data_IF_733033277726
#
_entry.id   IF_733033277726
#
_cell.length_a   1.000
_cell.length_b   1.000
_cell.length_c   1.000
_cell.angle_alpha   90.00
_cell.angle_beta   90.00
_cell.angle_gamma   90.00
#
_symmetry.space_group_name_H-M   'P 1'
#
loop_
_entity.id
_entity.type
_entity.pdbx_description
1 polymer ?
#
# COMPACT_ATOMS: atom_id res chain seq x y z
N UNK A 1 -20.50 18.14 13.46
CA UNK A 1 -19.16 17.45 12.88
C UNK A 1 -19.09 18.27 11.82
N UNK A 2 -18.06 18.94 11.89
CA UNK A 2 -17.13 19.60 10.65
C UNK A 2 -17.10 18.62 9.92
N UNK A 3 -16.96 18.93 8.36
CA UNK A 3 -16.47 18.09 7.33
C UNK A 3 -14.97 17.66 7.34
N UNK A 4 -14.45 16.80 7.92
CA UNK A 4 -13.51 17.00 7.05
C UNK A 4 -12.78 16.77 5.81
N UNK A 5 -12.15 17.39 4.65
CA UNK A 5 -11.86 17.43 3.74
C UNK A 5 -10.55 16.05 3.60
N UNK A 6 -10.67 15.79 2.28
CA UNK A 6 -9.89 14.98 1.91
C UNK A 6 -8.04 15.75 2.15
N UNK A 7 -7.09 15.12 2.64
CA UNK A 7 -5.81 15.68 2.88
C UNK A 7 -4.77 14.91 1.98
N UNK A 8 -4.02 15.74 1.19
CA UNK A 8 -3.27 15.30 0.52
C UNK A 8 -1.50 15.69 0.59
N UNK A 9 -0.88 15.09 0.51
CA UNK A 9 0.60 14.89 1.01
C UNK A 9 1.38 14.29 -0.40
N UNK A 10 2.13 15.64 -0.85
CA UNK A 10 3.17 15.50 -2.00
C UNK A 10 4.34 15.11 -1.59
N UNK A 11 4.67 13.71 -2.39
CA UNK A 11 5.71 13.70 -2.10
C UNK A 11 6.97 13.03 -3.42
N UNK A 12 7.84 13.89 -3.09
CA UNK A 12 8.57 14.46 -4.96
C UNK A 12 10.55 13.33 -4.56
N UNK A 13 10.35 12.45 -5.25
CA UNK A 13 11.57 11.03 -4.85
C UNK A 13 12.86 11.86 -5.75
N UNK A 14 13.46 11.72 -5.31
CA UNK A 14 14.91 11.68 -6.06
C UNK A 14 14.76 11.49 -7.41
N UNK A 15 15.56 11.90 -8.31
CA UNK A 15 16.02 11.50 -9.66
C UNK A 15 16.80 10.02 -9.80
N UNK A 16 16.26 8.64 -10.53
CA UNK A 16 17.08 8.10 -10.39
C UNK A 16 18.00 7.70 -11.49
N UNK A 17 18.74 6.63 -11.26
CA UNK A 17 19.94 6.68 -12.09
C UNK A 17 20.00 6.56 -13.58
N UNK A 18 18.82 5.86 -13.98
CA UNK A 18 18.52 6.53 -15.38
C UNK A 18 18.35 7.53 -15.85
N UNK A 19 17.75 8.63 -15.06
CA UNK A 19 17.19 9.46 -15.18
C UNK A 19 18.70 10.57 -15.29
N UNK A 20 19.58 10.68 -14.53
CA UNK A 20 20.78 10.95 -14.45
C UNK A 20 21.67 10.97 -15.64
N UNK A 21 21.51 9.51 -15.95
CA UNK A 21 22.50 8.70 -17.32
C UNK A 21 21.27 9.71 -18.55
N UNK A 22 20.50 9.91 -18.42
CA UNK A 22 19.74 10.62 -20.16
C UNK A 22 19.94 12.19 -19.77
N UNK A 23 20.71 12.66 -18.49
CA UNK A 23 21.08 14.27 -18.60
C UNK A 23 19.97 14.98 -17.86
N UNK A 24 19.02 14.19 -17.38
CA UNK A 24 17.81 15.08 -16.48
C UNK A 24 17.66 15.64 -15.35
N UNK A 25 17.13 16.95 -15.21
CA UNK A 25 17.68 17.61 -13.94
C UNK A 25 16.40 18.00 -13.21
N UNK A 26 16.24 18.38 -11.61
CA UNK A 26 15.20 18.94 -11.39
C UNK A 26 13.67 19.66 -11.87
N UNK A 27 13.31 19.46 -11.98
CA UNK A 27 11.56 20.48 -12.61
C UNK A 27 10.74 21.05 -11.65
N UNK A 28 11.29 20.47 -10.59
CA UNK A 28 10.18 20.41 -9.32
C UNK A 28 10.64 20.70 -7.93
N UNK A 29 10.53 21.60 -7.11
CA UNK A 29 11.12 22.24 -6.26
C UNK A 29 10.42 22.50 -5.21
N UNK A 30 10.83 21.78 -3.81
CA UNK A 30 9.70 22.30 -2.32
C UNK A 30 10.22 23.94 -2.04
N UNK A 31 9.24 24.93 -1.76
CA UNK A 31 9.16 25.67 -1.10
C UNK A 31 9.75 25.99 0.34
N UNK A 32 10.98 26.71 0.75
CA UNK A 32 11.18 26.08 1.86
C UNK A 32 10.40 27.11 2.93
N UNK A 33 9.82 25.86 4.28
CA UNK A 33 8.94 26.67 4.92
C UNK A 33 7.56 27.12 4.91
N UNK A 34 6.99 26.60 3.51
CA UNK A 34 5.74 25.73 3.05
C UNK A 34 5.63 24.80 2.74
N UNK A 35 4.39 24.20 2.51
CA UNK A 35 3.77 23.05 1.86
C UNK A 35 2.95 23.40 0.39
N UNK A 36 4.64 23.70 -0.68
CA UNK A 36 4.00 24.06 -1.61
C UNK A 36 5.40 23.43 -2.66
N UNK A 37 4.93 23.42 -3.67
CA UNK A 37 5.85 22.73 -4.84
C UNK A 37 5.39 23.85 -5.89
N UNK A 38 6.51 24.22 -6.39
CA UNK A 38 7.29 24.69 -7.68
C UNK A 38 7.27 24.39 -8.68
N UNK A 39 6.73 24.43 -10.17
CA UNK A 39 7.10 23.68 -11.57
C UNK A 39 7.09 24.66 -12.40
N UNK A 40 8.10 24.99 -12.62
CA UNK A 40 8.47 26.31 -14.02
C UNK A 40 7.77 27.69 -13.19
N UNK A 41 7.37 28.37 -13.42
CA UNK A 41 6.39 29.46 -12.80
C UNK A 41 5.34 29.29 -11.97
N UNK A 42 4.80 27.95 -11.95
CA UNK A 42 3.42 27.53 -11.32
C UNK A 42 3.90 27.18 -9.62
N UNK A 43 3.18 27.92 -8.91
CA UNK A 43 2.68 27.23 -7.42
C UNK A 43 2.04 26.48 -7.15
N UNK A 44 1.93 25.24 -6.13
CA UNK A 44 0.90 24.55 -5.71
C UNK A 44 0.66 24.29 -4.25
N UNK A 45 -0.12 24.48 -3.42
CA UNK A 45 -0.42 24.24 -1.85
C UNK A 45 -0.96 22.94 -1.76
N UNK A 46 -0.85 22.08 -0.95
CA UNK A 46 -1.27 20.82 -0.08
C UNK A 46 -1.03 21.04 1.36
N UNK A 47 -2.05 19.80 1.53
CA UNK A 47 -1.43 20.08 3.22
C UNK A 47 0.07 19.52 3.84
N UNK A 48 1.00 18.70 2.96
CA UNK A 48 1.96 18.12 3.35
C UNK A 48 2.82 18.02 1.90
N UNK A 49 4.17 18.71 1.95
CA UNK A 49 5.23 18.66 0.84
C UNK A 49 6.25 17.83 0.91
N UNK A 50 6.94 16.56 1.04
CA UNK A 50 8.11 16.18 0.89
C UNK A 50 8.99 16.67 -0.11
N UNK A 51 10.37 16.86 -0.05
CA UNK A 51 11.68 16.77 -0.81
C UNK A 51 12.50 16.01 -0.66
N UNK A 52 13.42 15.66 -1.86
CA UNK A 52 14.62 14.84 -1.77
C UNK A 52 15.60 14.49 -0.95
N UNK A 53 15.80 15.72 0.15
CA UNK A 53 16.49 15.67 1.04
C UNK A 53 16.81 14.68 2.23
N UNK A 54 15.68 13.72 2.48
CA UNK A 54 15.34 13.33 3.56
C UNK A 54 14.41 11.57 3.43
N UNK A 55 14.60 10.91 4.03
CA UNK A 55 13.50 9.74 4.71
C UNK A 55 11.82 10.00 4.74
N UNK A 56 11.53 10.56 3.69
CA UNK A 56 10.08 11.11 3.49
C UNK A 56 8.86 9.90 4.16
N UNK A 57 8.94 8.34 4.13
CA UNK A 57 8.13 7.58 4.54
C UNK A 57 8.34 7.19 6.00
N UNK A 58 8.69 8.22 7.20
CA UNK A 58 8.89 8.23 8.03
C UNK A 58 7.75 9.66 8.69
N UNK A 59 8.37 10.71 8.00
CA UNK A 59 7.56 12.04 8.25
C UNK A 59 5.92 11.73 7.60
N UNK A 60 5.73 11.27 6.16
CA UNK A 60 4.80 10.89 6.05
C UNK A 60 3.52 9.97 6.77
N UNK A 61 4.06 9.26 7.66
CA UNK A 61 3.66 8.16 8.43
C UNK A 61 3.25 9.05 9.31
N UNK A 62 3.95 10.13 10.37
CA UNK A 62 4.03 10.55 11.24
C UNK A 62 2.82 11.43 10.95
N UNK A 63 2.92 12.36 10.36
CA UNK A 63 2.41 13.61 9.94
C UNK A 63 0.77 13.36 9.28
N UNK A 64 0.94 12.33 8.69
CA UNK A 64 -0.79 11.87 7.66
C UNK A 64 -1.43 10.97 8.34
N UNK A 65 -0.61 9.44 8.79
CA UNK A 65 -1.17 8.36 8.73
C UNK A 65 -1.37 7.97 10.27
N UNK A 66 -0.96 8.41 11.21
CA UNK A 66 -0.44 8.25 12.39
C UNK A 66 -2.02 8.74 12.86
N UNK A 67 -2.60 9.64 12.90
CA UNK A 67 -3.55 10.04 13.58
C UNK A 67 -5.23 9.40 12.50
N UNK A 68 -4.54 8.69 11.43
CA UNK A 68 -5.50 7.88 10.25
C UNK A 68 -5.40 6.48 11.60
N UNK A 69 -4.61 5.63 12.05
CA UNK A 69 -4.80 5.13 12.56
C UNK A 69 -5.09 4.87 14.30
N UNK A 70 -5.08 6.52 14.77
CA UNK A 70 -6.02 6.82 15.86
C UNK A 70 -7.08 6.68 15.67
N UNK A 71 -7.73 7.37 14.65
CA UNK A 71 -9.07 7.82 13.93
C UNK A 71 -9.39 5.64 14.07
N UNK A 72 -8.96 4.97 13.28
CA UNK A 72 -9.22 3.41 13.31
C UNK A 72 -9.62 3.28 14.62
N UNK A 73 -8.66 3.14 16.00
CA UNK A 73 -9.23 2.53 17.05
C UNK A 73 -9.87 3.10 17.81
N UNK A 74 -11.02 4.66 17.43
CA UNK A 74 -12.10 5.30 17.82
C UNK A 74 -13.20 4.66 16.78
N UNK A 75 -13.41 3.28 16.25
CA UNK A 75 -13.81 3.21 15.17
C UNK A 75 -14.21 3.78 14.16
N UNK A 76 -13.68 4.73 13.17
CA UNK A 76 -13.93 5.26 12.37
C UNK A 76 -12.99 4.30 11.13
N UNK A 77 -13.63 4.77 9.85
CA UNK A 77 -12.95 3.60 8.64
C UNK A 77 -11.95 5.01 8.09
N UNK A 78 -10.60 4.19 7.64
CA UNK A 78 -9.36 5.08 7.40
C UNK A 78 -9.15 4.89 6.12
N UNK A 79 -8.90 6.06 5.46
CA UNK A 79 -8.08 5.07 3.33
C UNK A 79 -6.89 5.88 3.24
N UNK A 80 -5.51 5.13 3.13
CA UNK A 80 -4.56 6.01 2.54
C UNK A 80 -4.36 5.43 1.14
N UNK A 81 -4.48 6.63 0.29
CA UNK A 81 -4.12 6.00 -1.59
C UNK A 81 -2.86 6.67 -1.86
N UNK A 82 -2.19 6.16 -2.35
CA UNK A 82 -0.97 6.24 -3.53
C UNK A 82 -1.05 6.45 -4.54
N UNK A 83 -0.88 7.74 -5.34
CA UNK A 83 -1.05 8.23 -6.51
C UNK A 83 -0.06 8.80 -7.08
N UNK A 84 0.51 8.87 -8.36
CA UNK A 84 1.52 9.36 -9.39
C UNK A 84 2.09 8.09 -10.80
N UNK A 85 2.36 8.68 -11.47
CA UNK A 85 2.93 8.28 -12.50
C UNK A 85 3.61 7.04 -12.18
N UNK A 86 3.73 5.58 -13.27
CA UNK A 86 4.78 4.72 -12.95
C UNK A 86 6.45 4.90 -12.59
N UNK A 87 6.63 4.40 -11.51
CA UNK A 87 8.23 4.73 -11.48
C UNK A 87 7.92 5.94 -10.05
N UNK A 88 7.14 6.82 -9.76
CA UNK A 88 7.08 7.85 -8.66
C UNK A 88 7.27 7.24 -7.30
N UNK A 89 7.42 6.12 -7.17
CA UNK A 89 7.49 5.66 -5.72
C UNK A 89 6.09 5.44 -4.80
N UNK A 90 5.44 5.55 -5.50
CA UNK A 90 3.93 4.64 -5.02
C UNK A 90 4.31 3.05 -4.13
N UNK A 91 4.71 2.14 -4.66
CA UNK A 91 4.90 1.03 -3.58
C UNK A 91 6.12 1.22 -3.09
N UNK A 92 6.75 1.98 -3.15
CA UNK A 92 8.17 2.21 -2.22
C UNK A 92 7.53 2.86 -0.98
N UNK A 93 7.02 3.88 -1.37
CA UNK A 93 6.01 5.06 -0.13
C UNK A 93 5.42 3.89 1.12
N UNK A 94 4.33 2.50 -0.11
CA UNK A 94 3.27 2.02 0.76
C UNK A 94 4.12 1.31 1.57
N UNK A 95 5.58 0.54 0.69
CA UNK A 95 5.58 -0.20 1.49
C UNK A 95 5.38 -2.19 1.04
N UNK A 96 5.05 -1.96 0.08
CA UNK A 96 4.05 -3.38 -0.90
C UNK A 96 5.22 -4.20 -1.34
N UNK A 97 6.37 -3.74 -1.15
CA UNK A 97 7.37 -4.80 -1.48
C UNK A 97 8.45 -5.23 -0.54
N UNK A 98 7.49 -5.98 0.39
CA UNK A 98 8.66 -6.36 1.93
C UNK A 98 9.10 -7.40 1.52
N UNK A 99 10.93 -7.54 1.34
CA UNK A 99 11.65 -8.46 1.21
C UNK A 99 11.95 -9.20 2.59
N UNK A 100 11.58 -9.04 3.72
CA UNK A 100 12.34 -9.09 4.66
C UNK A 100 14.04 -8.57 5.26
N UNK A 101 14.64 -8.43 3.89
CA UNK A 101 16.09 -7.36 3.61
C UNK A 101 16.03 -6.31 3.72
N UNK A 102 16.21 -4.87 4.23
CA UNK A 102 17.15 -4.48 4.15
C UNK A 102 16.17 -2.80 3.40
N UNK A 103 14.63 -2.70 4.05
CA UNK A 103 14.79 -1.18 4.78
C UNK A 103 13.44 -1.80 5.33
N UNK A 104 13.16 -1.57 6.83
CA UNK A 104 11.74 -1.91 7.43
C UNK A 104 11.28 -0.19 7.06
N UNK A 105 10.86 0.35 5.58
CA UNK A 105 10.44 1.47 5.39
C UNK A 105 9.04 1.60 4.77
N UNK A 106 8.50 2.11 4.79
CA UNK A 106 6.49 2.26 4.43
C UNK A 106 5.08 2.23 5.05
N UNK A 107 4.53 2.81 4.38
CA UNK A 107 3.57 2.61 4.85
C UNK A 107 2.74 1.64 5.82
N UNK A 108 2.85 0.78 5.21
CA UNK A 108 1.97 -0.68 5.49
C UNK A 108 2.49 -0.70 6.92
N UNK A 109 4.09 -1.67 6.78
CA UNK A 109 4.67 -1.85 7.47
C UNK A 109 4.38 -1.25 8.82
N UNK A 110 4.63 0.05 9.17
CA UNK A 110 4.70 1.06 10.10
C UNK A 110 2.89 1.04 10.67
N UNK A 111 2.18 1.17 9.91
CA UNK A 111 0.80 0.94 10.42
C UNK A 111 0.23 -0.34 11.61
N UNK A 112 0.79 -1.10 10.63
CA UNK A 112 0.81 -2.61 11.36
C UNK A 112 1.65 -2.76 13.08
N UNK A 113 3.05 -2.07 12.44
CA UNK A 113 4.00 -2.44 14.02
C UNK A 113 3.04 -1.25 15.02
N UNK A 114 2.27 -0.23 14.41
CA UNK A 114 1.76 0.20 15.49
C UNK A 114 0.52 0.04 16.13
N UNK A 115 -0.70 -0.39 15.09
CA UNK A 115 -1.76 -1.36 15.71
C UNK A 115 -1.50 -2.18 16.23
N UNK A 116 -0.42 -3.31 16.21
CA UNK A 116 0.15 -4.68 17.13
C UNK A 116 0.83 -3.88 19.04
N UNK A 117 1.32 -2.91 18.85
CA UNK A 117 1.79 -1.97 20.03
C UNK A 117 0.75 -1.62 20.45
N UNK A 118 0.17 -0.79 19.93
CA UNK A 118 -1.38 -0.84 20.88
C UNK A 118 -2.08 -1.62 21.28
N UNK A 119 -2.61 -2.42 20.39
CA UNK A 119 -3.48 -3.74 21.12
C UNK A 119 -2.56 -4.45 22.28
N UNK A 120 -1.22 -4.05 22.10
CA UNK A 120 -0.66 -5.09 23.52
C UNK A 120 -0.24 -3.88 24.53
N UNK A 121 -0.25 -2.54 24.48
CA UNK A 121 -0.64 -1.46 24.99
C UNK A 121 -2.07 -1.45 26.15
N UNK A 122 -3.23 -1.71 25.55
CA UNK A 122 -4.43 -1.60 26.12
C UNK A 122 -4.56 -2.90 26.95
N UNK A 123 -5.47 -2.17 27.89
CA UNK A 123 -5.77 -3.20 29.11
C UNK A 123 -6.69 -4.32 28.59
N UNK A 124 -6.55 -5.53 29.74
CA UNK A 124 -7.58 -6.78 30.06
C UNK A 124 -8.71 -6.60 29.44
N UNK A 125 -9.48 -5.26 29.63
CA UNK A 125 -10.91 -5.07 29.21
C UNK A 125 -11.43 -5.42 27.76
N UNK A 126 -10.46 -5.02 26.75
CA UNK A 126 -10.48 -4.98 25.22
C UNK A 126 -10.24 -6.12 24.66
N UNK A 127 -10.85 -6.63 23.69
CA UNK A 127 -10.55 -7.75 22.72
C UNK A 127 -10.56 -7.50 21.27
N UNK A 128 -9.67 -7.80 20.60
CA UNK A 128 -9.03 -6.79 19.60
C UNK A 128 -9.29 -8.87 18.68
N UNK A 129 -10.10 -8.31 17.47
CA UNK A 129 -9.86 -9.33 16.19
C UNK A 129 -9.60 -8.84 14.80
N UNK A 130 -8.09 -9.17 14.97
CA UNK A 130 -7.74 -7.87 13.74
C UNK A 130 -7.80 -9.20 12.25
N UNK A 131 -8.61 -8.61 10.95
CA UNK A 131 -8.55 -9.32 10.04
C UNK A 131 -8.00 -8.46 8.36
N UNK A 132 -6.80 -9.30 7.89
CA UNK A 132 -6.65 -8.84 6.31
C UNK A 132 -6.99 -9.62 5.44
N UNK A 133 -7.37 -8.91 4.18
CA UNK A 133 -7.65 -9.15 3.33
C UNK A 133 -6.29 -8.45 2.09
N UNK A 134 -6.11 -9.42 0.84
CA UNK A 134 -5.24 -8.65 -0.26
C UNK A 134 -5.61 -8.75 -1.49
N UNK A 135 -6.22 -7.70 -2.06
CA UNK A 135 -6.34 -7.64 -3.13
C UNK A 135 -5.64 -6.81 -4.39
N UNK A 136 -5.78 -7.46 -5.70
CA UNK A 136 -5.83 -6.45 -6.93
C UNK A 136 -6.61 -6.51 -7.99
N UNK A 137 -6.53 -4.79 -8.22
CA UNK A 137 -7.72 -4.69 -9.35
C UNK A 137 -6.71 -4.85 -10.36
N UNK A 138 -6.75 -5.65 -11.45
CA UNK A 138 -6.46 -5.76 -12.98
C UNK A 138 -7.46 -6.24 -14.23
N UNK A 139 -7.00 -5.03 -15.14
CA UNK A 139 -7.90 -5.20 -16.17
C UNK A 139 -9.41 -5.30 -15.80
N UNK A 140 -9.83 -4.11 -14.66
CA UNK A 140 -11.34 -4.05 -14.54
C UNK A 140 -11.68 -5.87 -13.86
N UNK A 141 -10.81 -6.86 -13.31
CA UNK A 141 -11.08 -7.51 -12.12
C UNK A 141 -10.79 -7.90 -11.18
N UNK A 142 -11.20 -8.01 -10.02
CA UNK A 142 -10.32 -7.87 -8.89
C UNK A 142 -10.20 -9.33 -8.39
N UNK A 143 -9.00 -9.24 -8.01
CA UNK A 143 -7.78 -10.88 -7.90
C UNK A 143 -7.55 -11.28 -6.41
N UNK A 144 -8.16 -12.02 -5.94
CA UNK A 144 -7.30 -12.26 -4.17
C UNK A 144 -5.90 -12.44 -4.50
N UNK A 145 -5.33 -11.83 -3.63
CA UNK A 145 -3.64 -12.08 -3.30
C UNK A 145 -3.33 -12.83 -2.50
N UNK A 146 -4.10 -13.50 -1.35
CA UNK A 146 -4.01 -14.12 -0.39
C UNK A 146 -3.82 -15.77 -0.89
N UNK A 147 -5.40 -15.20 -1.61
CA UNK A 147 -6.01 -17.17 -2.02
C UNK A 147 -4.73 -18.31 -2.68
N UNK A 148 -4.56 -19.04 -1.88
CA UNK A 148 -3.51 -20.37 -2.03
C UNK A 148 -3.60 -21.29 -3.29
N UNK A 149 -5.06 -21.65 -3.20
CA UNK A 149 -5.86 -22.23 -4.60
C UNK A 149 -5.43 -21.84 -6.00
N UNK A 150 -4.94 -20.68 -6.07
CA UNK A 150 -3.53 -20.42 -7.40
C UNK A 150 -2.85 -21.33 -7.24
N UNK A 151 -2.17 -21.80 -6.10
CA UNK A 151 -1.05 -22.44 -6.17
C UNK A 151 -1.46 -23.90 -6.09
N UNK A 152 -2.34 -24.71 -5.94
CA UNK A 152 -2.41 -25.78 -5.86
C UNK A 152 -2.98 -26.26 -7.16
N UNK A 153 -1.75 -26.32 -8.07
CA UNK A 153 -2.15 -27.83 -9.16
C UNK A 153 -1.90 -28.84 -8.60
N UNK A 154 -2.97 -29.53 -8.86
CA UNK A 154 -2.74 -30.58 -8.32
C UNK A 154 -1.67 -31.83 -9.13
N UNK A 155 -0.77 -32.20 -8.25
CA UNK A 155 0.70 -33.44 -8.80
C UNK A 155 -0.07 -34.41 -9.41
N UNK A 156 -1.16 -34.25 -10.28
CA UNK A 156 -1.70 -35.23 -10.87
C UNK A 156 -2.61 -35.45 -12.22
N UNK A 157 -2.12 -34.38 -12.92
CA UNK A 157 -1.93 -34.28 -14.37
C UNK A 157 -0.88 -33.89 -15.37
N UNK A 158 -0.37 -34.31 -16.26
CA UNK A 158 0.60 -34.01 -16.70
C UNK A 158 -0.32 -33.64 -18.08
N UNK A 159 -1.20 -32.16 -18.26
CA UNK A 159 -1.39 -31.78 -19.64
C UNK A 159 -1.62 -30.28 -19.77
N UNK A 160 -0.69 -29.60 -20.36
CA UNK A 160 -0.98 -28.50 -20.99
C UNK A 160 -0.94 -27.49 -19.77
N UNK A 161 0.43 -26.86 -19.81
CA UNK A 161 0.73 -25.39 -18.90
C UNK A 161 0.27 -24.42 -19.67
N UNK A 162 -0.94 -24.21 -19.13
CA UNK A 162 -2.12 -22.90 -18.86
C UNK A 162 -1.79 -22.21 -17.69
N UNK A 163 -1.27 -21.16 -17.36
CA UNK A 163 -1.16 -20.07 -16.13
C UNK A 163 -2.63 -20.62 -15.53
N UNK A 164 -2.51 -20.86 -14.13
CA UNK A 164 -3.45 -20.82 -12.94
C UNK A 164 -4.18 -19.82 -13.21
N UNK A 165 -5.75 -19.75 -13.85
CA UNK A 165 -6.18 -18.68 -14.37
C UNK A 165 -7.05 -18.48 -12.72
N UNK A 166 -6.65 -17.21 -12.58
CA UNK A 166 -6.86 -16.82 -10.95
C UNK A 166 -8.33 -16.43 -11.61
N UNK A 167 -9.80 -16.77 -9.95
CA UNK A 167 -10.84 -16.65 -10.49
C UNK A 167 -10.86 -15.32 -9.98
N UNK A 168 -11.53 -14.44 -11.14
CA UNK A 168 -12.13 -12.68 -10.20
C UNK A 168 -12.92 -12.66 -8.95
N UNK A 169 -13.02 -12.02 -8.11
CA UNK A 169 -13.81 -11.49 -7.08
C UNK A 169 -15.13 -10.68 -7.30
N UNK A 170 -16.37 -11.30 -6.72
CA UNK A 170 -17.31 -10.15 -6.84
C UNK A 170 -17.41 -9.37 -6.34
N UNK A 171 -17.85 -8.13 -6.90
CA UNK A 171 -17.92 -7.41 -5.46
C UNK A 171 -19.75 -7.48 -5.93
N UNK A 172 -20.08 -7.02 -4.22
CA UNK A 172 -21.58 -7.13 -3.61
C UNK A 172 -22.10 -5.88 -3.31
N UNK A 173 -23.14 -5.41 -3.62
CA UNK A 173 -23.46 -4.57 -2.68
C UNK A 173 -24.60 -5.30 -1.49
N UNK A 174 -24.35 -4.96 -0.09
CA UNK A 174 -25.32 -5.00 0.50
C UNK A 174 -26.56 -3.82 1.16
N UNK A 175 -27.40 -4.79 1.75
CA UNK A 175 -29.03 -4.19 2.03
C UNK A 175 -28.52 -2.76 2.51
N UNK A 176 -27.50 -2.53 3.46
CA UNK A 176 -26.98 -1.06 4.22
C UNK A 176 -26.34 -0.48 2.89
N UNK A 177 -26.15 -0.39 1.65
CA UNK A 177 -25.82 0.35 0.66
C UNK A 177 -24.02 0.15 0.80
N UNK A 178 -22.96 -0.97 1.85
CA UNK A 178 -22.06 -1.25 2.04
C UNK A 178 -21.08 -2.33 0.83
N UNK A 179 -20.12 -2.02 -0.19
CA UNK A 179 -19.33 -2.61 -0.95
C UNK A 179 -18.94 -3.67 -0.22
N UNK A 180 -19.21 -5.34 -0.40
CA UNK A 180 -18.68 -6.45 0.02
C UNK A 180 -17.84 -7.05 -0.93
N UNK A 181 -16.45 -7.95 -0.89
CA UNK A 181 -16.02 -9.08 -1.75
C UNK A 181 -16.60 -10.11 -1.91
N UNK A 182 -17.18 -10.41 -2.45
CA UNK A 182 -17.86 -12.16 -1.96
C UNK A 182 -16.66 -13.22 -2.55
N UNK A 183 -16.34 -13.78 -1.67
CA UNK A 183 -15.34 -15.10 -1.47
C UNK A 183 -13.59 -14.40 -1.03
N UNK A 184 -13.62 -13.38 -0.84
CA UNK A 184 -12.43 -13.02 -0.63
C UNK A 184 -11.59 -13.15 0.69
N UNK A 185 -10.68 -13.81 0.66
CA UNK A 185 -9.50 -14.60 2.06
C UNK A 185 -9.87 -13.52 2.86
N UNK A 186 -10.25 -13.41 4.12
CA UNK A 186 -9.96 -12.47 5.41
C UNK A 186 -9.51 -13.48 5.86
N UNK A 187 -7.83 -12.97 6.21
CA UNK A 187 -6.75 -13.84 7.18
C UNK A 187 -7.14 -13.74 8.71
N UNK A 188 -7.44 -13.85 9.65
CA UNK A 188 -7.28 -13.73 10.90
C UNK A 188 -5.42 -13.47 11.30
N UNK A 189 -5.47 -12.50 12.19
CA UNK A 189 -3.71 -11.86 12.43
C UNK A 189 -3.83 -11.86 13.65
N UNK A 190 -2.73 -12.56 14.49
CA UNK A 190 -2.84 -12.46 15.85
C UNK A 190 -1.30 -11.89 15.76
N UNK A 191 -0.13 -11.88 15.07
CA UNK A 191 0.77 -11.54 15.52
C UNK A 191 1.86 -10.77 14.06
N UNK A 192 2.69 -9.68 14.09
CA UNK A 192 3.47 -8.89 13.11
C UNK A 192 4.09 -9.47 11.81
N UNK A 193 4.55 -10.72 12.89
CA UNK A 193 5.24 -11.90 11.86
C UNK A 193 4.11 -12.71 10.75
N UNK A 194 2.75 -12.58 11.25
CA UNK A 194 1.99 -13.41 10.73
C UNK A 194 1.38 -12.42 9.01
N UNK A 195 1.57 -11.00 10.26
CA UNK A 195 1.08 -10.35 9.33
C UNK A 195 2.20 -9.99 7.97
N UNK A 196 3.09 -9.85 8.08
CA UNK A 196 4.61 -9.74 7.06
C UNK A 196 4.45 -10.84 6.42
N UNK A 197 4.23 -12.05 6.92
CA UNK A 197 4.20 -13.41 5.65
C UNK A 197 2.57 -12.81 4.84
N UNK A 198 1.44 -12.71 5.15
CA UNK A 198 0.51 -12.54 4.49
C UNK A 198 0.87 -11.34 3.37
N UNK A 199 1.61 -10.03 3.96
CA UNK A 199 2.23 -8.92 2.74
C UNK A 199 3.00 -9.37 1.94
N UNK A 200 4.01 -10.31 2.63
CA UNK A 200 5.17 -10.79 1.50
C UNK A 200 4.70 -11.93 0.65
N UNK A 201 3.50 -12.67 0.79
CA UNK A 201 3.08 -13.77 0.04
C UNK A 201 2.28 -12.87 -0.85
N UNK A 202 1.40 -12.43 -0.58
CA UNK A 202 0.66 -11.37 -1.60
C UNK A 202 1.10 -10.50 -2.79
N UNK A 203 2.47 -10.23 -2.33
CA UNK A 203 3.79 -8.95 -2.93
C UNK A 203 3.84 -10.06 -3.91
N UNK A 204 4.26 -11.49 -3.80
CA UNK A 204 4.80 -12.40 -4.90
C UNK A 204 3.99 -12.98 -5.81
N UNK A 205 2.59 -13.01 -5.33
CA UNK A 205 0.91 -13.21 -6.27
C UNK A 205 1.06 -12.50 -6.90
N UNK A 206 1.06 -10.81 -6.59
CA UNK A 206 1.20 -9.65 -7.54
C UNK A 206 2.17 -9.46 -8.50
N UNK A 207 3.55 -10.32 -8.14
CA UNK A 207 4.63 -10.09 -9.01
C UNK A 207 4.85 -11.05 -9.74
N UNK A 208 3.73 -12.23 -10.19
CA UNK A 208 3.69 -13.48 -11.04
C UNK A 208 2.86 -13.28 -11.86
N UNK A 209 1.84 -12.49 -12.02
CA UNK A 209 0.60 -11.98 -12.86
C UNK A 209 1.29 -11.15 -13.65
N UNK A 210 2.37 -10.52 -13.45
CA UNK A 210 2.82 -9.22 -13.53
C UNK A 210 3.82 -9.27 -14.98
N UNK A 211 4.00 -10.57 -16.06
CA UNK A 211 4.64 -10.86 -16.43
C UNK A 211 4.77 -10.61 -17.93
N UNK A 212 5.03 -9.21 -18.32
CA UNK A 212 5.27 -8.55 -19.65
C UNK A 212 5.63 -7.23 -19.43
N UNK A 213 5.39 -5.94 -18.73
CA UNK A 213 6.04 -5.00 -18.87
C UNK A 213 6.67 -4.42 -17.29
N UNK A 214 6.94 -5.29 -16.45
CA UNK A 214 7.72 -4.81 -15.16
C UNK A 214 9.10 -4.80 -14.66
N UNK A 215 10.28 -5.14 -15.46
CA UNK A 215 11.44 -5.67 -14.93
C UNK A 215 12.19 -4.38 -14.75
N UNK A 216 11.69 -3.19 -14.53
CA UNK A 216 12.35 -1.75 -14.54
C UNK A 216 11.65 -1.59 -13.25
N UNK A 217 10.71 -1.45 -12.52
CA UNK A 217 10.72 -1.18 -11.26
C UNK A 217 11.08 -2.03 -9.60
N UNK A 218 12.41 -2.04 -9.79
CA UNK A 218 12.96 -2.77 -8.60
C UNK A 218 14.26 -1.36 -8.04
#
# INVERSE_FOLDING_TARGET
MEAECVRVAVNIRPLITSELLHGCTDCISVVPGEPQVQIGSHCFTYDYVYGSTGPSSSLIYDDCVAPLVDAVFHGYNATVLAYGQTGSGKTYTMGTNYNGEGSSGGIIPKVLETIFDRVKATNDSTEFLIRVSFIEIFKEEVFDLLDSSSSKGDAASMAKVAAPTRVPIQIRESTNGGITLAGVTEADVKTKDEMASYLSSGSSSRATGSTNMNSQSR
#
